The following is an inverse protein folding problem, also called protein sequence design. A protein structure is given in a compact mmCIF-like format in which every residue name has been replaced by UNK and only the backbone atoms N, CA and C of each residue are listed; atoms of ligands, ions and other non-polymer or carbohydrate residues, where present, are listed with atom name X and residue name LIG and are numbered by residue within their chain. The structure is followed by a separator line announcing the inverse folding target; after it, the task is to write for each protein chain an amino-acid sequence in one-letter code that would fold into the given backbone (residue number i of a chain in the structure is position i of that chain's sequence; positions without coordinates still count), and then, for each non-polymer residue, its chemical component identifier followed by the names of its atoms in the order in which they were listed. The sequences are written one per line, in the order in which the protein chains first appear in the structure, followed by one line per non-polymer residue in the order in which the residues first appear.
data_IF_429426436689
#
_entry.id   IF_429426436689
#
_cell.length_a   1.000
_cell.length_b   1.000
_cell.length_c   1.000
_cell.angle_alpha   90.00
_cell.angle_beta   90.00
_cell.angle_gamma   90.00
#
_symmetry.space_group_name_H-M   'P 1'
#
loop_
_entity.id
_entity.type
_entity.pdbx_description
1 polymer ?
#
# COMPACT_ATOMS: atom_id res chain seq x y z
N UNK A 1 10.83 -9.98 -0.55
CA UNK A 1 9.86 -10.01 -1.83
C UNK A 1 8.98 -10.99 -1.66
N UNK A 2 7.56 -10.40 -1.06
CA UNK A 2 6.32 -10.54 -1.30
C UNK A 2 5.61 -10.34 -2.29
N UNK A 3 5.79 -10.71 -3.77
CA UNK A 3 5.66 -10.22 -4.69
C UNK A 3 4.37 -11.25 -5.59
N UNK A 4 3.15 -10.57 -5.93
CA UNK A 4 1.96 -11.09 -5.95
C UNK A 4 1.42 -10.74 -7.24
N UNK A 5 2.27 -11.22 -8.72
CA UNK A 5 2.36 -10.46 -9.61
C UNK A 5 1.17 -11.10 -10.12
N UNK A 6 -0.36 -10.88 -10.50
CA UNK A 6 -0.80 -11.14 -12.07
C UNK A 6 -2.04 -12.29 -11.49
N UNK A 7 -2.69 -12.42 -10.43
CA UNK A 7 -3.39 -13.17 -9.69
C UNK A 7 -4.51 -13.28 -9.25
N UNK A 8 -5.09 -12.14 -9.89
CA UNK A 8 -6.58 -11.23 -9.43
C UNK A 8 -6.78 -11.09 -8.09
N UNK A 9 -5.92 -10.81 -7.41
CA UNK A 9 -5.98 -10.72 -5.63
C UNK A 9 -6.36 -9.94 -4.98
N UNK A 10 -7.67 -9.83 -4.87
CA UNK A 10 -8.85 -9.18 -4.51
C UNK A 10 -9.12 -9.02 -3.34
N UNK A 11 -7.77 -9.33 -1.93
CA UNK A 11 -7.45 -9.19 -0.90
C UNK A 11 -6.24 -9.81 -0.57
N UNK A 12 -5.85 -9.23 0.28
CA UNK A 12 -4.19 -9.65 1.08
C UNK A 12 -4.06 -9.87 2.02
N UNK A 13 -3.87 -10.33 3.33
CA UNK A 13 -3.52 -10.17 4.66
C UNK A 13 -1.81 -9.69 4.85
N UNK A 14 -1.82 -8.64 5.45
CA UNK A 14 -0.08 -8.66 5.74
C UNK A 14 -0.42 -8.41 7.54
N UNK A 15 -1.24 -8.47 7.87
CA UNK A 15 -0.97 -8.11 8.93
C UNK A 15 -0.34 -8.87 10.45
N UNK A 16 -0.22 -10.35 10.38
CA UNK A 16 1.35 -10.92 10.60
C UNK A 16 2.69 -10.35 10.08
N UNK A 17 2.42 -9.58 9.53
CA UNK A 17 3.99 -9.55 8.76
C UNK A 17 4.65 -7.63 9.78
N UNK A 18 4.42 -7.35 10.56
CA UNK A 18 4.82 -6.04 11.45
C UNK A 18 6.06 -5.74 11.15
N UNK A 19 7.23 -6.40 10.50
CA UNK A 19 8.65 -6.59 10.36
C UNK A 19 8.31 -5.79 8.90
N UNK A 20 7.41 -5.69 8.12
CA UNK A 20 6.85 -5.70 6.75
C UNK A 20 7.66 -4.36 6.40
N UNK A 21 8.78 -3.81 5.03
CA UNK A 21 9.20 -2.98 4.97
C UNK A 21 8.58 -2.53 3.26
N UNK A 22 8.79 -3.66 2.82
CA UNK A 22 8.39 -3.36 1.26
C UNK A 22 7.37 -4.00 1.09
N UNK A 23 6.26 -3.23 0.20
CA UNK A 23 4.98 -4.30 -0.11
C UNK A 23 4.91 -4.14 -1.86
N UNK A 24 4.48 -5.10 -2.70
CA UNK A 24 4.58 -4.83 -4.35
C UNK A 24 3.34 -5.97 -4.36
N UNK A 25 2.19 -5.16 -4.35
CA UNK A 25 0.97 -5.36 -4.81
C UNK A 25 -0.06 -5.31 -5.81
N UNK A 26 1.23 -4.80 -6.80
CA UNK A 26 0.67 -4.13 -8.31
C UNK A 26 -0.27 -5.07 -9.18
N UNK A 27 -0.97 -4.05 -10.01
CA UNK A 27 -1.52 -5.53 -11.07
C UNK A 27 -2.67 -6.18 -10.92
N UNK A 28 -3.38 -6.22 -9.83
CA UNK A 28 -4.08 -7.05 -8.58
C UNK A 28 -5.67 -6.23 -8.85
N UNK A 29 -6.37 -7.02 -8.20
CA UNK A 29 -7.64 -6.58 -8.34
C UNK A 29 -8.27 -6.04 -6.74
N UNK A 30 -7.21 -5.61 -5.59
CA UNK A 30 -8.05 -5.48 -4.41
C UNK A 30 -8.04 -3.82 -4.53
N UNK A 31 -9.57 -3.98 -3.87
CA UNK A 31 -10.71 -3.29 -3.26
C UNK A 31 -10.10 -2.33 -2.08
N UNK A 32 -9.57 -3.15 -1.29
CA UNK A 32 -9.08 -2.68 0.32
C UNK A 32 -7.73 -3.58 0.54
N UNK A 33 -7.14 -2.58 1.09
CA UNK A 33 -5.84 -2.45 1.56
C UNK A 33 -5.01 -2.42 3.19
N UNK A 34 -5.40 -3.05 3.84
CA UNK A 34 -5.25 -2.66 5.70
C UNK A 34 -3.61 -3.00 5.65
N UNK A 35 -3.09 -1.29 5.75
CA UNK A 35 -1.56 -1.86 6.27
C UNK A 35 -1.84 -0.89 7.68
N UNK A 36 -2.16 -1.31 8.38
CA UNK A 36 -2.42 -0.68 9.91
C UNK A 36 -1.64 -1.21 10.77
N UNK A 37 -1.34 -2.65 10.55
CA UNK A 37 -0.41 -3.22 11.57
C UNK A 37 1.09 -2.80 11.45
N UNK A 38 1.56 -2.56 9.78
CA UNK A 38 2.95 -2.46 9.06
C UNK A 38 3.23 -1.67 9.24
N UNK A 39 3.25 -0.67 10.25
CA UNK A 39 3.93 0.83 10.81
C UNK A 39 5.49 0.64 10.17
N UNK A 40 6.71 -0.05 9.92
CA UNK A 40 7.70 -0.03 9.62
C UNK A 40 7.99 0.03 8.00
N UNK A 41 6.36 0.01 7.16
CA UNK A 41 6.57 -0.06 5.82
C UNK A 41 7.35 1.65 5.28
N UNK A 42 8.31 0.88 4.57
CA UNK A 42 8.97 2.00 4.01
C UNK A 42 8.31 2.17 2.60
N UNK A 43 7.94 1.51 1.84
CA UNK A 43 7.65 1.28 0.26
C UNK A 43 6.24 0.65 0.15
N UNK A 44 5.38 1.22 -0.46
CA UNK A 44 4.32 0.48 -1.17
C UNK A 44 4.22 0.87 -2.52
N UNK A 45 3.88 -0.16 -3.53
CA UNK A 45 3.60 0.28 -4.81
C UNK A 45 1.92 -1.32 -5.01
N UNK A 46 1.36 -0.68 -5.04
CA UNK A 46 -0.44 -0.75 -5.03
C UNK A 46 -0.60 -0.39 -6.47
N UNK A 47 0.02 0.10 -7.47
CA UNK A 47 -0.71 0.65 -9.04
C UNK A 47 -1.34 -0.43 -9.55
N UNK A 48 -2.11 0.16 -10.20
CA UNK A 48 -3.19 -0.87 -11.05
C UNK A 48 -3.99 -1.70 -10.03
N UNK A 49 -4.71 -0.99 -9.18
CA UNK A 49 -5.60 -1.86 -8.09
C UNK A 49 -6.76 -1.29 -8.86
N UNK A 50 -7.91 -1.58 -7.67
CA UNK A 50 -9.50 -0.91 -7.67
C UNK A 50 -9.65 -0.34 -5.98
N UNK A 51 -8.48 0.08 -5.61
CA UNK A 51 -8.49 0.76 -4.41
C UNK A 51 -9.37 2.19 -4.70
N UNK A 52 -10.73 2.19 -4.09
CA UNK A 52 -11.33 3.65 -4.04
C UNK A 52 -10.77 3.99 -2.14
N UNK A 53 -9.80 3.84 -1.51
CA UNK A 53 -9.88 4.50 -0.28
C UNK A 53 -8.87 3.64 0.19
N UNK A 54 -7.39 4.33 0.73
CA UNK A 54 -6.06 4.01 0.85
C UNK A 54 -5.90 5.01 2.08
N UNK A 55 -5.56 4.42 3.79
CA UNK A 55 -5.12 5.05 4.50
C UNK A 55 -3.96 4.58 5.09
N UNK A 56 -3.35 5.90 4.96
CA UNK A 56 -1.72 5.71 4.92
C UNK A 56 -0.98 6.46 6.30
N UNK A 57 -1.93 6.98 6.91
CA UNK A 57 -1.51 7.92 8.32
C UNK A 57 -0.54 6.73 9.60
N UNK A 58 -0.83 5.81 9.61
CA UNK A 58 0.06 4.79 10.66
C UNK A 58 1.17 3.93 10.14
N UNK A 59 1.40 4.64 8.79
CA UNK A 59 2.97 4.18 7.83
C UNK A 59 3.99 5.17 8.01
N UNK A 60 4.04 5.93 8.62
CA UNK A 60 4.89 7.19 8.92
C UNK A 60 6.39 7.20 8.34
N UNK A 61 7.11 6.02 8.43
CA UNK A 61 8.21 5.85 7.64
C UNK A 61 8.00 5.81 6.00
N UNK A 62 6.86 6.01 5.87
CA UNK A 62 6.97 5.44 3.90
C UNK A 62 7.44 6.50 2.86
N UNK A 63 8.23 6.40 2.54
CA UNK A 63 9.52 7.43 2.05
C UNK A 63 8.94 6.91 0.74
N UNK A 64 8.24 6.07 -0.20
CA UNK A 64 8.03 6.23 -1.39
C UNK A 64 6.78 5.14 -1.76
N UNK A 65 5.77 5.84 -2.24
CA UNK A 65 4.47 5.35 -2.81
C UNK A 65 4.12 5.69 -4.36
N UNK A 66 3.82 4.46 -4.54
CA UNK A 66 2.96 4.40 -6.44
C UNK A 66 1.60 3.64 -6.03
N UNK A 67 0.93 4.27 -6.08
CA UNK A 67 -0.77 4.14 -6.04
C UNK A 67 -1.10 4.46 -7.36
N UNK A 68 -0.27 4.77 -8.59
CA UNK A 68 -0.85 5.24 -9.45
C UNK A 68 -2.15 3.75 -10.36
N UNK A 69 -2.96 4.28 -11.23
CA UNK A 69 -3.85 3.85 -11.66
C UNK A 69 -4.56 3.10 -10.69
N UNK A 70 -5.12 3.82 -9.67
CA UNK A 70 -6.00 3.62 -8.74
C UNK A 70 -7.19 4.68 -8.55
N UNK A 71 -8.49 3.91 -8.63
CA UNK A 71 -9.36 5.11 -8.84
C UNK A 71 -9.85 5.41 -7.27
N UNK A 72 -8.36 6.07 -6.26
CA UNK A 72 -8.83 7.19 -5.01
C UNK A 72 -9.31 7.84 -5.50
N UNK A 73 -10.43 8.42 -4.73
CA UNK A 73 -10.85 9.76 -4.96
C UNK A 73 -10.27 10.85 -3.91
N UNK A 74 -9.55 10.40 -3.48
CA UNK A 74 -8.48 11.22 -2.16
C UNK A 74 -7.30 10.63 -1.85
N UNK A 75 -6.65 11.18 -1.23
CA UNK A 75 -5.53 10.42 -0.39
C UNK A 75 -4.81 11.68 0.48
N UNK A 76 -4.59 10.72 1.88
CA UNK A 76 -4.26 11.73 3.04
C UNK A 76 -2.68 11.53 3.25
N UNK A 77 -1.91 12.49 2.89
CA UNK A 77 -0.50 11.75 3.19
C UNK A 77 0.13 12.98 3.97
N UNK A 78 -0.70 13.77 4.54
CA UNK A 78 -0.33 14.86 6.02
C UNK A 78 0.49 14.08 7.04
N UNK A 79 0.59 12.88 7.13
CA UNK A 79 1.24 12.04 8.14
C UNK A 79 2.67 10.86 7.38
N UNK A 80 2.77 11.02 6.27
CA UNK A 80 3.54 10.11 5.49
C UNK A 80 5.04 11.99 5.09
N UNK A 81 5.24 11.90 5.85
CA UNK A 81 5.98 13.67 5.93
C UNK A 81 7.78 13.18 5.61
N UNK A 82 7.73 11.68 5.36
CA UNK A 82 9.19 10.60 4.39
C UNK A 82 9.21 10.84 3.38
N UNK A 83 7.88 11.02 2.60
CA UNK A 83 7.90 10.79 1.21
C UNK A 83 8.55 11.64 0.44
N UNK A 84 9.54 10.88 -0.78
CA UNK A 84 9.98 11.66 -1.40
C UNK A 84 9.00 12.02 -2.89
N UNK A 85 8.83 13.36 -3.39
CA UNK A 85 8.40 13.30 -4.36
C UNK A 85 8.76 13.50 -5.75
#
# INVERSE_FOLDING_TARGET
DSRVDGAQVTAINTSAATDLRELNVYTNALKTLDLSQNANLEKLNCYNNSLEELDLTGNKKLTRLDAKDTPLAKIDLSQNTELDY
#
